data_IF_523458264222
#
_entry.id   IF_523458264222
#
_cell.length_a   1.000
_cell.length_b   1.000
_cell.length_c   1.000
_cell.angle_alpha   90.00
_cell.angle_beta   90.00
_cell.angle_gamma   90.00
#
_symmetry.space_group_name_H-M   'P 1'
#
loop_
_entity.id
_entity.type
_entity.pdbx_description
1 polymer ?
#
# COMPACT_ATOMS: atom_id res chain seq x y z
N UNK A 1 -1.32 -7.08 -3.66
CA UNK A 1 -2.00 -6.52 -2.24
C UNK A 1 -1.13 -5.61 -1.73
N UNK A 2 -1.29 -4.33 -2.11
CA UNK A 2 -0.37 -3.17 -0.95
C UNK A 2 -0.78 -2.97 0.32
N UNK A 3 -0.31 -3.15 1.46
CA UNK A 3 -0.87 -2.75 2.71
C UNK A 3 -0.36 -1.70 3.93
N UNK A 4 -0.69 -0.54 4.04
CA UNK A 4 0.03 -0.27 5.39
C UNK A 4 -0.12 -1.31 6.52
N UNK A 5 -0.73 -2.40 6.86
CA UNK A 5 -1.18 -3.19 7.99
C UNK A 5 -1.25 -4.16 7.38
N UNK A 6 -0.04 -5.29 7.57
CA UNK A 6 -0.04 -6.58 7.53
C UNK A 6 -0.54 -7.79 8.11
N UNK A 7 -1.17 -7.45 9.66
CA UNK A 7 -2.44 -8.22 10.06
C UNK A 7 -3.51 -7.71 9.25
N UNK A 8 -4.12 -6.47 8.91
CA UNK A 8 -5.52 -6.88 7.95
C UNK A 8 -5.56 -6.97 6.35
N UNK A 9 -3.99 -6.79 6.28
CA UNK A 9 -3.77 -7.49 4.80
C UNK A 9 -3.96 -8.72 4.90
N UNK A 10 -3.66 -9.46 6.02
CA UNK A 10 -3.20 -11.12 5.79
C UNK A 10 -5.50 -11.81 6.51
N UNK A 11 -5.50 -11.41 7.17
CA UNK A 11 -7.26 -11.15 6.98
C UNK A 11 -7.80 -11.44 6.00
N UNK A 12 -7.72 -9.80 4.99
CA UNK A 12 -8.39 -10.04 4.18
C UNK A 12 -7.65 -10.77 2.92
N UNK A 13 -7.19 -11.39 2.84
CA UNK A 13 -6.63 -12.49 2.41
C UNK A 13 -7.28 -13.19 2.35
N UNK A 14 -7.13 -14.32 3.59
CA UNK A 14 -8.04 -15.11 4.05
C UNK A 14 -9.55 -15.11 3.41
N UNK A 15 -10.62 -14.37 3.98
CA UNK A 15 -11.47 -13.80 2.87
C UNK A 15 -11.56 -14.52 1.71
N UNK A 16 -10.36 -13.65 1.02
CA UNK A 16 -10.64 -13.64 -0.41
C UNK A 16 -10.57 -15.37 -1.10
N UNK A 17 -9.29 -15.40 -0.33
CA UNK A 17 -9.29 -17.07 -0.49
C UNK A 17 -10.56 -18.07 -0.29
N UNK A 18 -11.33 -17.50 0.91
CA UNK A 18 -12.78 -18.63 1.14
C UNK A 18 -14.09 -17.71 0.15
N UNK A 19 -13.77 -16.54 -0.18
CA UNK A 19 -14.52 -16.30 -1.45
C UNK A 19 -14.38 -16.97 -2.87
N UNK A 20 -13.46 -17.61 -3.04
CA UNK A 20 -12.91 -18.79 -4.31
C UNK A 20 -12.06 -18.03 -5.32
N UNK A 21 -11.00 -17.06 -4.52
CA UNK A 21 -9.84 -16.27 -4.98
C UNK A 21 -8.99 -17.30 -4.84
N UNK A 22 -7.68 -17.83 -5.99
CA UNK A 22 -6.81 -18.63 -5.67
C UNK A 22 -5.71 -17.66 -5.00
N UNK A 23 -5.40 -18.70 -3.85
CA UNK A 23 -4.21 -17.65 -2.63
C UNK A 23 -3.29 -17.55 -3.15
N UNK A 24 -2.88 -18.27 -4.42
CA UNK A 24 -1.84 -18.54 -4.57
C UNK A 24 -1.03 -16.96 -5.38
N UNK A 25 -1.79 -16.23 -5.88
CA UNK A 25 -2.25 -15.00 -6.82
C UNK A 25 -2.36 -14.27 -5.32
N UNK A 26 -2.83 -14.01 -4.01
CA UNK A 26 -2.98 -13.54 -3.41
C UNK A 26 -1.91 -12.91 -2.86
N UNK A 27 -0.75 -12.20 -3.33
CA UNK A 27 0.57 -11.64 -2.59
C UNK A 27 0.42 -10.55 -2.25
N UNK A 28 0.77 -10.00 -0.45
CA UNK A 28 1.03 -9.24 0.42
C UNK A 28 2.10 -8.52 0.54
N UNK A 29 2.22 -7.38 0.34
CA UNK A 29 3.46 -6.52 0.39
C UNK A 29 2.89 -5.34 0.85
N UNK A 30 3.84 -5.40 2.29
CA UNK A 30 3.85 -3.90 3.21
C UNK A 30 3.78 -2.96 2.45
N UNK A 31 2.98 -1.94 2.58
CA UNK A 31 3.27 -0.37 1.79
C UNK A 31 2.49 0.66 2.39
N UNK A 32 3.07 1.56 3.02
CA UNK A 32 2.34 2.61 3.55
C UNK A 32 3.01 3.65 2.63
N UNK A 33 1.86 4.59 2.38
CA UNK A 33 1.39 5.80 1.50
C UNK A 33 1.65 6.90 1.94
N UNK A 34 2.19 6.95 3.61
CA UNK A 34 2.49 8.08 4.66
C UNK A 34 4.09 8.48 4.88
N UNK A 35 4.67 7.45 4.15
CA UNK A 35 6.35 7.04 4.64
C UNK A 35 7.08 6.37 3.23
N UNK A 36 7.44 7.57 2.70
CA UNK A 36 8.28 7.09 0.97
C UNK A 36 9.34 5.89 1.56
N UNK A 37 9.86 5.91 2.26
CA UNK A 37 11.00 4.84 2.83
C UNK A 37 10.22 3.27 2.21
N UNK A 38 8.96 3.15 2.99
CA UNK A 38 7.84 2.24 2.95
C UNK A 38 7.24 1.94 1.78
N UNK A 39 7.33 2.83 0.59
CA UNK A 39 7.07 3.14 -0.63
C UNK A 39 8.21 2.33 -1.77
N UNK A 40 9.33 2.75 -1.15
CA UNK A 40 10.22 2.15 -2.18
C UNK A 40 10.78 1.06 -1.95
N UNK A 41 11.11 0.52 -0.48
CA UNK A 41 10.95 -0.70 0.02
C UNK A 41 9.66 -1.97 -0.83
N UNK A 42 8.91 -1.42 -1.11
CA UNK A 42 7.28 -1.85 -1.51
C UNK A 42 8.23 -1.96 -3.04
N UNK A 43 8.39 -1.08 -3.25
CA UNK A 43 8.64 -1.36 -5.17
C UNK A 43 9.81 -2.06 -5.14
N UNK A 44 11.03 -1.83 -4.52
CA UNK A 44 12.12 -2.94 -4.49
C UNK A 44 11.85 -4.30 -4.01
N UNK A 45 10.55 -4.85 -3.72
CA UNK A 45 10.48 -6.65 -3.42
C UNK A 45 9.47 -6.84 -4.31
N UNK A 46 8.95 -5.99 -5.18
CA UNK A 46 7.76 -6.15 -5.82
C UNK A 46 8.76 -6.46 -7.05
N UNK A 47 9.62 -5.63 -7.44
CA UNK A 47 10.80 -5.95 -8.69
C UNK A 47 11.49 -7.18 -8.53
N UNK A 48 11.89 -7.54 -7.37
CA UNK A 48 12.32 -8.93 -7.11
C UNK A 48 11.88 -10.53 -7.70
N UNK A 49 9.89 -10.03 -7.21
CA UNK A 49 9.43 -11.52 -8.15
C UNK A 49 8.79 -10.79 -9.46
N UNK A 50 8.60 -10.00 -9.84
CA UNK A 50 7.67 -9.70 -11.15
C UNK A 50 8.94 -8.54 -11.83
N UNK A 51 8.65 -9.28 -13.32
CA UNK A 51 9.59 -8.15 -13.98
C UNK A 51 8.81 -6.83 -14.83
N UNK A 52 7.48 -7.34 -14.19
CA UNK A 52 6.87 -5.80 -15.06
C UNK A 52 5.13 -5.85 -14.04
N UNK A 53 4.65 -4.80 -13.99
CA UNK A 53 3.52 -4.22 -13.49
C UNK A 53 2.47 -3.89 -15.23
N UNK A 54 1.35 -5.12 -15.13
CA UNK A 54 0.17 -4.31 -16.20
C UNK A 54 -0.32 -2.98 -16.04
N UNK A 55 -0.86 -3.20 -14.23
CA UNK A 55 -1.59 -2.73 -13.83
C UNK A 55 -1.53 -2.12 -12.48
N UNK A 56 -1.86 -1.06 -12.48
CA UNK A 56 -1.50 -0.40 -10.80
C UNK A 56 -2.65 0.39 -10.29
N UNK A 57 -3.07 -0.08 -9.44
CA UNK A 57 -4.83 0.63 -8.60
C UNK A 57 -4.37 1.81 -7.82
N UNK A 58 -4.16 2.98 -7.71
CA UNK A 58 -4.15 3.75 -6.95
C UNK A 58 -5.23 4.24 -5.93
N UNK A 59 -5.91 2.87 -5.12
CA UNK A 59 -6.89 2.90 -4.71
C UNK A 59 -6.65 3.31 -3.20
N UNK A 60 -6.31 3.48 -2.10
CA UNK A 60 -5.65 3.90 -0.85
C UNK A 60 -5.98 5.34 -0.65
N UNK A 61 -6.30 5.93 0.21
CA UNK A 61 -6.57 7.09 0.72
C UNK A 61 -6.98 6.97 2.47
N UNK A 62 -6.76 8.20 2.43
CA UNK A 62 -7.09 8.74 4.13
C UNK A 62 -8.46 9.65 3.95
N UNK A 63 -9.09 10.15 4.57
CA UNK A 63 -9.77 11.17 4.62
C UNK A 63 -10.23 11.44 6.44
N UNK A 64 -10.95 12.93 6.57
CA UNK A 64 -11.66 13.08 7.43
C UNK A 64 -10.17 13.02 8.87
N UNK A 65 -9.23 13.04 8.50
CA UNK A 65 -8.22 13.14 8.98
C UNK A 65 -8.08 14.67 10.54
N UNK A 66 -8.50 13.97 12.24
CA UNK A 66 -8.87 14.93 12.79
C UNK A 66 -7.75 15.96 13.28
N UNK A 67 -6.62 16.25 12.85
CA UNK A 67 -6.04 17.08 13.07
C UNK A 67 -4.60 17.30 11.89
N UNK A 68 -4.36 18.66 11.98
CA UNK A 68 -3.29 18.38 10.83
C UNK A 68 -2.04 18.09 11.78
N UNK A 69 -1.80 16.96 11.17
CA UNK A 69 -0.45 16.11 11.56
C UNK A 69 0.48 15.94 10.14
N UNK A 70 2.08 15.98 10.78
CA UNK A 70 2.90 15.35 9.42
C UNK A 70 3.43 14.53 9.47
N UNK A 71 3.65 13.45 8.17
CA UNK A 71 3.96 12.40 7.85
C UNK A 71 5.64 12.47 8.56
N UNK A 72 6.56 11.14 8.70
CA UNK A 72 7.91 11.26 8.69
C UNK A 72 8.62 12.06 7.74
N UNK A 73 7.83 12.11 6.33
CA UNK A 73 8.91 12.91 5.94
C UNK A 73 8.59 14.40 5.45
N UNK A 74 7.70 15.24 6.54
CA UNK A 74 7.44 15.81 7.06
C UNK A 74 6.30 16.77 5.89
N UNK A 75 5.59 15.96 5.20
CA UNK A 75 4.26 16.89 4.78
C UNK A 75 2.95 16.23 5.33
N UNK A 76 1.61 17.24 5.02
CA UNK A 76 0.62 17.07 5.60
C UNK A 76 0.24 15.49 5.04
N UNK A 77 -0.50 14.40 6.27
CA UNK A 77 -0.62 13.29 5.98
C UNK A 77 -1.84 12.64 4.86
N UNK A 78 -3.22 13.92 4.83
CA UNK A 78 -3.72 13.86 3.30
C UNK A 78 -2.88 13.58 2.44
N UNK A 79 -2.67 14.97 1.82
CA UNK A 79 -1.76 15.45 0.80
C UNK A 79 -0.58 14.19 0.60
N UNK A 80 0.32 13.99 1.36
CA UNK A 80 1.56 12.84 1.18
C UNK A 80 0.61 11.05 0.69
N UNK A 81 -0.10 10.95 1.55
CA UNK A 81 -0.92 9.81 1.36
C UNK A 81 -2.09 9.62 0.04
N UNK A 82 -2.37 10.40 -0.21
CA UNK A 82 -3.06 10.31 -0.89
C UNK A 82 -2.94 11.29 -2.37
N UNK A 83 -1.78 11.56 -2.14
CA UNK A 83 -1.18 12.29 -3.82
C UNK A 83 0.75 11.98 -3.60
N UNK A 84 1.82 12.46 -2.97
CA UNK A 84 2.47 12.22 -3.31
C UNK A 84 3.12 10.81 -3.06
N UNK A 85 2.76 10.13 -2.04
CA UNK A 85 3.30 9.06 -2.17
C UNK A 85 2.68 7.97 -3.46
N UNK A 86 1.44 8.14 -3.36
CA UNK A 86 1.33 7.34 -4.93
C UNK A 86 1.91 7.66 -6.31
N UNK A 87 2.15 8.77 -6.16
CA UNK A 87 3.28 9.52 -7.27
C UNK A 87 4.54 8.99 -7.30
N UNK A 88 4.82 8.71 -5.99
CA UNK A 88 6.54 8.19 -6.06
C UNK A 88 6.79 6.32 -6.37
N UNK A 89 5.20 5.66 -6.36
CA UNK A 89 5.46 4.38 -6.72
C UNK A 89 5.64 4.51 -7.92
#
# INVERSE_FOLDING_TARGET
MLCRSEERGSEARIKLAQMGCDATRLILVKCDLADFSSVRECAKEILKEEEKIDILINNAGVMFYPKYEKTVDGHEMTWQSNHLGKNLF
#
